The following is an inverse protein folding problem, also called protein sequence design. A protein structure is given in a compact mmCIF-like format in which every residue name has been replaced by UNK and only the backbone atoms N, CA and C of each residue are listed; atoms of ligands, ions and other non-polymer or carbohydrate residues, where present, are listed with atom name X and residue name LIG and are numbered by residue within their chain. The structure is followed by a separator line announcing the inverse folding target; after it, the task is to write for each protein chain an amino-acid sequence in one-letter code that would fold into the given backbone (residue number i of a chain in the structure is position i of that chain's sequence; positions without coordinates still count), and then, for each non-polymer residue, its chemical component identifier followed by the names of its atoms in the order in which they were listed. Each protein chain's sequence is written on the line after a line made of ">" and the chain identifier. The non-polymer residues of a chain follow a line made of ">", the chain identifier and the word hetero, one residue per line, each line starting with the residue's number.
data_IF_360592114397
#
_entry.id   IF_360592114397
#
_cell.length_a   1.000
_cell.length_b   1.000
_cell.length_c   1.000
_cell.angle_alpha   90.00
_cell.angle_beta   90.00
_cell.angle_gamma   90.00
#
_symmetry.space_group_name_H-M   'P 1'
#
loop_
_entity.id
_entity.type
_entity.pdbx_description
1 polymer ?
#
# COMPACT_ATOMS: atom_id res chain seq x y z
N UNK A 1 23.56 8.13 -5.80
CA UNK A 1 24.96 8.22 -5.27
C UNK A 1 26.39 7.93 -5.72
N UNK A 2 26.48 6.66 -6.76
CA UNK A 2 28.21 6.35 -6.94
C UNK A 2 28.69 7.25 -7.74
N UNK A 3 27.81 7.61 -8.76
CA UNK A 3 27.91 8.00 -10.00
C UNK A 3 28.90 9.93 -9.66
N UNK A 4 27.95 10.42 -8.69
CA UNK A 4 28.70 11.70 -8.26
C UNK A 4 30.09 11.42 -7.64
N UNK A 5 30.11 10.62 -6.71
CA UNK A 5 31.40 10.38 -6.10
C UNK A 5 32.26 9.79 -7.26
N UNK A 6 32.16 9.15 -8.54
CA UNK A 6 32.93 8.77 -9.30
C UNK A 6 33.57 9.93 -9.75
N UNK A 7 32.82 10.88 -10.37
CA UNK A 7 33.37 12.34 -11.16
C UNK A 7 34.14 13.05 -10.30
N UNK A 8 33.79 13.47 -8.89
CA UNK A 8 34.32 13.88 -8.30
C UNK A 8 36.03 13.36 -8.14
N UNK A 9 36.27 11.83 -7.48
CA UNK A 9 37.53 11.51 -7.35
C UNK A 9 37.84 11.26 -8.82
N UNK A 10 37.25 11.08 -10.61
CA UNK A 10 38.02 11.05 -11.19
C UNK A 10 38.41 12.72 -11.87
N UNK A 11 37.76 13.86 -11.60
CA UNK A 11 38.53 15.19 -11.64
C UNK A 11 39.34 15.40 -10.28
N UNK A 12 39.44 14.92 -9.60
CA UNK A 12 40.86 14.96 -8.56
C UNK A 12 42.20 13.95 -8.78
N UNK A 13 41.66 12.88 -9.16
CA UNK A 13 42.95 12.21 -10.08
C UNK A 13 43.73 13.47 -11.07
N UNK A 14 42.68 13.66 -11.97
CA UNK A 14 43.03 13.96 -13.39
C UNK A 14 43.34 16.40 -12.71
N UNK A 15 43.56 16.17 -11.33
CA UNK A 15 44.29 17.34 -11.05
C UNK A 15 45.22 17.41 -10.72
N UNK A 16 45.49 16.49 -9.33
CA UNK A 16 46.28 15.96 -8.63
C UNK A 16 47.29 15.00 -9.40
N UNK A 17 47.15 14.17 -10.32
CA UNK A 17 47.91 13.16 -10.99
C UNK A 17 48.06 11.87 -9.89
N UNK A 18 48.02 12.27 -8.49
CA UNK A 18 47.59 11.18 -7.41
C UNK A 18 46.49 9.91 -7.70
N UNK A 19 46.68 8.80 -7.44
CA UNK A 19 45.69 7.82 -8.06
C UNK A 19 45.20 7.38 -6.67
N UNK A 20 44.17 8.16 -6.26
CA UNK A 20 43.58 7.75 -5.14
C UNK A 20 42.10 7.07 -4.81
N UNK A 21 41.68 7.53 -6.23
CA UNK A 21 40.58 6.20 -6.56
C UNK A 21 40.20 5.22 -6.10
N UNK A 22 41.13 4.32 -6.46
CA UNK A 22 40.87 3.06 -5.64
C UNK A 22 41.08 2.73 -3.96
N UNK A 23 41.87 3.49 -3.34
CA UNK A 23 42.07 3.42 -1.84
C UNK A 23 40.78 4.18 -1.42
N UNK A 24 40.28 5.22 -1.55
CA UNK A 24 38.95 6.05 -1.41
C UNK A 24 37.76 5.09 -1.72
N UNK A 25 37.60 4.42 -3.03
CA UNK A 25 36.77 3.34 -2.98
C UNK A 25 36.20 2.47 -2.37
N UNK A 26 37.19 1.67 -2.06
CA UNK A 26 37.68 0.44 -0.70
C UNK A 26 36.79 1.12 0.77
N UNK A 27 36.97 2.26 1.05
CA UNK A 27 36.74 2.57 2.42
C UNK A 27 35.41 2.86 2.27
N UNK A 28 35.27 4.16 1.09
CA UNK A 28 33.50 4.06 0.97
C UNK A 28 32.22 2.97 0.58
N UNK A 29 33.21 1.49 0.46
CA UNK A 29 32.34 0.42 0.07
C UNK A 29 31.80 -0.38 1.48
N UNK A 30 32.51 0.19 2.58
CA UNK A 30 32.22 0.07 3.96
C UNK A 30 31.27 0.61 4.76
N UNK A 31 30.97 2.03 4.02
CA UNK A 31 30.11 2.82 4.63
C UNK A 31 28.88 2.28 4.81
N UNK A 32 27.80 2.79 5.98
CA UNK A 32 26.28 2.51 6.23
C UNK A 32 25.50 2.82 5.29
N UNK A 33 25.55 3.79 4.20
CA UNK A 33 25.11 4.03 3.35
C UNK A 33 25.06 3.94 2.39
N UNK A 34 26.22 2.70 2.01
CA UNK A 34 26.64 1.97 0.70
C UNK A 34 25.51 0.36 1.08
N UNK A 35 25.33 0.16 2.59
CA UNK A 35 24.89 -1.25 2.29
C UNK A 35 23.44 -0.71 1.80
N UNK A 36 23.05 -2.31 1.58
CA UNK A 36 21.49 -2.20 0.59
C UNK A 36 20.71 -3.29 1.17
N UNK A 37 21.18 -3.68 2.25
CA UNK A 37 20.80 -5.40 2.52
C UNK A 37 19.07 -5.52 3.02
N UNK A 38 19.03 -4.14 3.76
CA UNK A 38 17.89 -4.08 3.85
C UNK A 38 16.95 -3.77 2.78
N UNK A 39 17.26 -3.01 1.85
CA UNK A 39 16.45 -2.65 1.07
C UNK A 39 16.02 -4.29 -0.24
N UNK A 40 17.26 -5.06 -0.32
CA UNK A 40 17.41 -6.20 -1.13
C UNK A 40 16.91 -6.91 -0.39
N UNK A 41 16.47 -7.07 1.11
CA UNK A 41 15.51 -7.97 1.85
C UNK A 41 13.91 -7.47 1.40
N UNK A 42 13.78 -6.37 1.78
CA UNK A 42 12.61 -5.67 1.03
C UNK A 42 12.11 -6.06 0.09
N UNK A 43 13.33 -6.20 -1.26
CA UNK A 43 12.32 -6.20 -2.45
C UNK A 43 12.31 -7.81 -2.88
N UNK A 44 13.17 -8.68 -1.94
CA UNK A 44 12.83 -10.21 -1.89
C UNK A 44 11.63 -10.59 -1.26
N UNK A 45 11.30 -9.87 -0.27
CA UNK A 45 9.82 -10.59 0.38
C UNK A 45 9.03 -9.95 -0.48
N UNK A 46 8.73 -8.73 -1.26
CA UNK A 46 7.81 -8.22 -2.60
C UNK A 46 7.55 -8.97 -3.31
N UNK A 47 8.57 -9.54 -3.75
CA UNK A 47 9.16 -11.02 -5.17
C UNK A 47 8.41 -11.96 -4.33
N UNK A 48 8.34 -12.59 -3.51
CA UNK A 48 7.35 -13.40 -2.87
C UNK A 48 6.17 -13.61 -2.77
N UNK A 49 5.49 -12.54 -2.21
CA UNK A 49 4.30 -12.18 -2.37
C UNK A 49 3.74 -11.65 -3.39
N UNK A 50 4.14 -11.27 -4.34
CA UNK A 50 3.73 -10.79 -5.75
C UNK A 50 3.57 -12.33 -6.29
N UNK A 51 4.47 -13.46 -6.53
CA UNK A 51 4.43 -14.39 -6.59
C UNK A 51 3.74 -15.39 -6.08
N UNK A 52 3.55 -15.10 -4.79
CA UNK A 52 2.45 -16.08 -4.24
C UNK A 52 0.73 -15.62 -4.53
N UNK A 53 0.82 -14.50 -5.20
CA UNK A 53 -0.76 -13.86 -5.94
C UNK A 53 -1.01 -14.23 -6.98
N UNK A 54 -0.21 -14.34 -8.13
CA UNK A 54 0.26 -14.71 -9.14
C UNK A 54 -0.19 -16.38 -9.73
N UNK A 55 0.74 -17.12 -8.44
CA UNK A 55 0.46 -18.51 -8.23
C UNK A 55 -1.33 -18.72 -7.49
N UNK A 56 -1.33 -18.18 -6.78
CA UNK A 56 -3.28 -18.48 -6.44
C UNK A 56 -4.12 -18.51 -7.41
N UNK A 57 -3.96 -17.05 -8.32
CA UNK A 57 -4.45 -16.63 -8.88
C UNK A 57 -4.86 -18.09 -10.72
N UNK A 58 -3.53 -18.49 -10.77
CA UNK A 58 -3.40 -19.60 -11.87
C UNK A 58 -4.18 -21.12 -11.01
N UNK A 59 -4.00 -20.95 -10.11
CA UNK A 59 -5.32 -22.39 -8.91
C UNK A 59 -6.55 -22.00 -9.01
N UNK A 60 -7.14 -21.05 -9.65
CA UNK A 60 -8.68 -20.51 -9.59
C UNK A 60 -9.29 -21.00 -10.78
N UNK A 61 -8.58 -21.78 -12.11
CA UNK A 61 -9.42 -22.12 -12.79
C UNK A 61 -9.25 -23.68 -13.26
N UNK A 62 -10.21 -24.20 -12.90
CA UNK A 62 -10.45 -25.44 -12.90
C UNK A 62 -10.31 -26.15 -14.49
N UNK A 63 -10.09 -27.28 -14.82
CA UNK A 63 -9.84 -27.94 -15.76
C UNK A 63 -11.18 -28.31 -16.20
N UNK A 64 -11.82 -27.11 -17.61
CA UNK A 64 -12.74 -27.85 -18.16
C UNK A 64 -12.70 -29.70 -18.59
N UNK A 65 -14.17 -30.17 -18.38
CA UNK A 65 -13.94 -31.52 -19.14
C UNK A 65 -12.79 -32.31 -19.62
N UNK A 66 -12.50 -33.67 -18.88
CA UNK A 66 -12.38 -34.48 -19.48
C UNK A 66 -13.16 -35.87 -18.65
N UNK A 67 -14.63 -36.13 -18.89
CA UNK A 67 -15.37 -37.19 -18.46
C UNK A 67 -14.12 -38.53 -18.66
N UNK A 68 -14.96 -39.38 -17.19
CA UNK A 68 -14.73 -40.39 -16.79
C UNK A 68 -15.06 -41.27 -15.81
N UNK A 69 -16.06 -41.64 -15.36
CA UNK A 69 -16.81 -42.25 -14.34
C UNK A 69 -15.88 -43.30 -13.22
N UNK A 70 -16.21 -42.94 -12.15
CA UNK A 70 -16.68 -44.25 -11.16
C UNK A 70 -16.93 -44.23 -9.48
N UNK A 71 -18.24 -44.36 -8.92
CA UNK A 71 -18.80 -44.87 -7.80
C UNK A 71 -17.89 -43.60 -6.60
N UNK A 72 -19.11 -43.57 -5.65
CA UNK A 72 -19.73 -44.24 -5.08
C UNK A 72 -20.81 -43.46 -3.98
N UNK A 73 -22.13 -43.56 -3.86
CA UNK A 73 -23.15 -43.39 -2.62
C UNK A 73 -23.37 -42.63 -1.77
N UNK A 74 -24.65 -41.71 -1.77
CA UNK A 74 -25.37 -41.61 -0.47
C UNK A 74 -25.71 -40.80 0.40
N UNK A 75 -25.96 -39.80 1.11
CA UNK A 75 -27.13 -39.50 1.93
C UNK A 75 -27.52 -37.94 2.34
N UNK A 76 -28.68 -37.29 1.81
CA UNK A 76 -29.39 -36.68 2.12
C UNK A 76 -29.25 -35.98 3.36
N UNK A 77 -30.62 -34.64 3.39
CA UNK A 77 -31.29 -34.06 3.82
C UNK A 77 -31.35 -32.58 5.06
N UNK A 78 -31.80 -31.48 4.31
CA UNK A 78 -31.86 -30.19 5.15
C UNK A 78 -33.42 -30.93 5.82
N UNK A 79 -34.15 -30.01 5.97
CA UNK A 79 -34.63 -28.50 6.74
C UNK A 79 -35.13 -28.05 7.96
N UNK A 80 -35.80 -26.69 8.23
CA UNK A 80 -36.13 -25.96 8.70
C UNK A 80 -36.24 -25.01 9.51
N UNK A 81 -37.23 -23.88 9.16
CA UNK A 81 -37.43 -22.33 9.48
C UNK A 81 -38.35 -22.59 10.63
N UNK A 82 -38.29 -21.06 11.24
CA UNK A 82 -39.69 -20.23 12.63
C UNK A 82 -39.04 -20.25 13.50
N UNK A 83 -39.07 -18.57 14.14
CA UNK A 83 -40.35 -17.93 14.67
C UNK A 83 -39.46 -16.90 15.38
N UNK A 84 -40.50 -15.43 16.00
CA UNK A 84 -40.27 -14.09 16.01
C UNK A 84 -40.18 -14.12 17.74
N UNK A 85 -39.08 -13.04 18.22
CA UNK A 85 -39.46 -12.40 19.26
C UNK A 85 -38.68 -11.02 19.69
N UNK A 86 -39.55 -10.23 19.07
CA UNK A 86 -39.30 -8.83 19.45
C UNK A 86 -38.59 -8.58 21.11
N UNK A 87 -37.17 -8.67 21.18
CA UNK A 87 -36.60 -8.28 22.26
C UNK A 87 -36.65 -7.09 22.36
N UNK A 88 -36.78 -5.98 23.03
CA UNK A 88 -36.70 -4.60 22.98
C UNK A 88 -34.80 -4.78 23.56
N UNK A 89 -33.97 -3.90 22.80
CA UNK A 89 -33.03 -4.30 22.55
C UNK A 89 -32.35 -2.50 22.83
N UNK A 90 -32.76 -2.76 24.51
CA UNK A 90 -31.40 -1.34 25.33
C UNK A 90 -30.22 -2.21 24.72
N UNK A 91 -29.77 -0.71 23.43
CA UNK A 91 -28.54 -0.66 22.96
C UNK A 91 -27.35 -0.72 23.68
N UNK A 92 -26.73 -1.83 23.88
CA UNK A 92 -25.47 -1.96 24.84
C UNK A 92 -24.37 -0.65 25.12
N UNK A 93 -24.05 -0.24 26.23
CA UNK A 93 -23.31 0.59 27.15
C UNK A 93 -21.95 0.98 25.78
N UNK A 94 -21.60 -0.35 25.36
CA UNK A 94 -20.13 -0.67 24.18
C UNK A 94 -20.69 0.12 22.91
N UNK A 95 -21.98 0.00 22.37
CA UNK A 95 -22.40 0.44 20.98
C UNK A 95 -22.40 2.06 21.04
N UNK A 96 -22.75 2.90 22.26
CA UNK A 96 -22.71 4.32 22.37
C UNK A 96 -21.15 4.54 23.04
N UNK A 97 -20.55 3.76 22.99
CA UNK A 97 -19.15 4.53 23.32
C UNK A 97 -18.29 4.24 21.34
N UNK A 98 -18.74 3.18 20.59
CA UNK A 98 -17.99 2.59 19.42
C UNK A 98 -18.59 4.45 18.71
N UNK A 99 -20.03 4.62 18.86
CA UNK A 99 -21.17 5.29 17.89
C UNK A 99 -19.49 7.38 18.44
N UNK A 100 -19.43 7.19 19.87
CA UNK A 100 -18.76 8.25 20.20
C UNK A 100 -17.32 8.15 19.41
N UNK A 101 -16.58 7.48 19.77
CA UNK A 101 -15.49 6.61 19.14
C UNK A 101 -15.31 7.22 17.49
N UNK A 102 -16.41 6.77 16.90
CA UNK A 102 -16.48 7.21 15.37
C UNK A 102 -16.67 8.75 14.93
N UNK A 103 -17.72 9.22 15.57
CA UNK A 103 -17.82 10.38 15.67
C UNK A 103 -16.82 10.67 16.06
N UNK A 104 -15.74 11.29 17.13
CA UNK A 104 -14.37 11.50 17.39
C UNK A 104 -13.30 11.45 15.66
N UNK A 105 -13.34 10.40 15.69
CA UNK A 105 -12.74 10.06 14.70
C UNK A 105 -12.81 11.45 13.00
N UNK A 106 -14.46 10.56 12.50
CA UNK A 106 -15.14 11.84 11.59
C UNK A 106 -14.55 13.07 12.20
N UNK A 107 -14.66 13.46 13.47
CA UNK A 107 -14.86 15.27 13.66
C UNK A 107 -13.56 15.32 13.28
N UNK A 108 -12.03 14.59 13.29
CA UNK A 108 -10.54 14.65 13.75
C UNK A 108 -10.34 14.69 12.06
N UNK A 109 -10.82 14.30 11.30
CA UNK A 109 -10.45 13.52 9.95
C UNK A 109 -10.96 15.08 8.65
N UNK A 110 -12.11 15.24 9.24
CA UNK A 110 -12.67 16.56 8.53
C UNK A 110 -12.37 17.65 9.24
N UNK A 111 -11.55 17.65 10.32
CA UNK A 111 -10.50 18.85 10.33
C UNK A 111 -9.42 18.76 10.15
N UNK A 112 -8.64 17.96 9.57
CA UNK A 112 -7.59 17.79 8.88
C UNK A 112 -7.42 17.76 7.38
N UNK A 113 -8.70 17.53 6.83
CA UNK A 113 -9.44 17.67 5.50
C UNK A 113 -9.05 19.31 5.36
N UNK A 114 -9.80 20.09 6.46
CA UNK A 114 -10.44 21.37 5.75
C UNK A 114 -8.72 22.06 6.88
N UNK A 115 -7.90 21.60 7.09
CA UNK A 115 -6.48 22.33 7.53
C UNK A 115 -5.63 22.08 6.18
N UNK A 116 -5.72 20.85 5.16
CA UNK A 116 -4.67 20.69 4.37
C UNK A 116 -5.47 21.26 3.06
N UNK A 117 -7.01 21.28 2.86
CA UNK A 117 -7.52 22.38 1.46
C UNK A 117 -7.33 23.67 2.24
N UNK A 118 -7.06 24.19 3.48
CA UNK A 118 -6.74 25.30 3.86
C UNK A 118 -4.54 26.01 3.25
N UNK A 119 -4.22 24.94 3.81
CA UNK A 119 -2.41 25.26 3.58
C UNK A 119 -2.65 24.91 1.90
N UNK A 120 -3.29 24.30 1.27
CA UNK A 120 -3.03 23.99 -0.03
C UNK A 120 -3.71 25.41 -1.03
N UNK A 121 -4.89 25.78 -0.33
CA UNK A 121 -5.02 27.31 -0.63
C UNK A 121 -4.31 28.14 -0.35
N UNK A 122 -3.57 28.65 0.56
CA UNK A 122 -3.00 29.80 1.52
C UNK A 122 -1.70 29.77 1.36
N UNK A 123 -1.11 28.39 0.61
CA UNK A 123 0.63 28.11 0.34
C UNK A 123 0.14 29.20 -0.93
N UNK A 124 1.33 29.87 -0.85
CA UNK A 124 1.24 31.16 -1.90
C UNK A 124 2.27 30.56 -3.60
N UNK A 125 1.99 29.19 -3.54
CA UNK A 125 2.82 28.34 -4.63
C UNK A 125 1.74 28.39 -5.89
N UNK A 126 1.29 30.00 -6.03
CA UNK A 126 1.10 30.02 -7.37
C UNK A 126 2.12 30.37 -8.14
N UNK A 127 3.06 29.55 -8.64
CA UNK A 127 3.76 29.26 -9.28
C UNK A 127 3.65 28.66 -10.72
N UNK A 128 4.32 28.85 -11.53
CA UNK A 128 3.93 28.32 -13.21
C UNK A 128 3.80 27.14 -13.23
N UNK A 129 4.81 26.67 -12.26
CA UNK A 129 5.24 24.90 -11.75
C UNK A 129 4.42 24.56 -11.21
N UNK A 130 3.59 24.66 -10.57
CA UNK A 130 2.56 24.22 -9.62
C UNK A 130 1.52 23.64 -10.71
N UNK A 131 1.08 21.86 -10.45
CA UNK A 131 0.14 21.28 -10.77
C UNK A 131 -0.94 22.02 -10.61
N UNK A 132 -2.05 21.75 -11.76
CA UNK A 132 -3.39 22.57 -11.64
C UNK A 132 -4.02 21.80 -10.69
N UNK A 133 -4.69 22.01 -10.24
CA UNK A 133 -5.67 22.21 -8.74
C UNK A 133 -7.17 20.97 -9.40
N UNK A 134 -6.50 19.77 -8.64
CA UNK A 134 -7.21 18.34 -8.99
C UNK A 134 -8.98 18.98 -9.22
N UNK A 135 -9.61 18.91 -10.65
CA UNK A 135 -10.90 19.59 -10.82
C UNK A 135 -11.63 19.00 -9.27
N UNK A 136 -12.87 19.63 -8.93
CA UNK A 136 -13.89 18.48 -7.82
C UNK A 136 -14.21 17.73 -8.98
N UNK A 137 -13.86 16.25 -7.92
CA UNK A 137 -14.38 15.04 -8.68
C UNK A 137 -15.62 15.33 -8.33
N UNK A 138 -16.70 15.02 -9.82
CA UNK A 138 -17.80 15.24 -9.59
C UNK A 138 -18.06 13.68 -8.92
N UNK A 139 -19.19 13.88 -7.72
CA UNK A 139 -19.98 12.84 -7.16
C UNK A 139 -19.15 11.44 -7.70
N UNK A 140 -18.68 10.49 -7.01
CA UNK A 140 -18.30 9.06 -7.21
C UNK A 140 -19.65 8.61 -5.77
N UNK A 141 -20.90 9.12 -6.44
CA UNK A 141 -22.24 8.46 -5.30
C UNK A 141 -23.64 8.35 -6.26
N UNK A 142 -23.10 8.24 -7.81
CA UNK A 142 -23.89 7.36 -8.80
C UNK A 142 -24.01 6.47 -9.13
N UNK A 143 -23.31 5.30 -9.09
CA UNK A 143 -22.70 4.29 -9.65
C UNK A 143 -23.00 2.89 -8.90
N UNK A 144 -24.19 2.90 -7.87
CA UNK A 144 -24.64 1.29 -7.14
C UNK A 144 -26.07 2.38 -6.87
N UNK A 145 -26.43 1.72 -8.29
CA UNK A 145 -28.31 1.97 -8.53
C UNK A 145 -29.20 0.05 -8.89
#
# INVERSE_FOLDING_TARGET
>A
MVAGLHKILKKYDKRSGDLIRLPFIQKVLHEPFFRTEVIKKLVKECEIMISCIFSRNTRSIPPEDIDLKEGCHEQEQQPVAVEETEKHLTVPKELEEIECMENMYLKLSISALRSLKQIRNSSSTASMFALAPMPPGSDLDESWK
#
